data_IF_194802108049
#
_entry.id   IF_194802108049
#
_cell.length_a   1.000
_cell.length_b   1.000
_cell.length_c   1.000
_cell.angle_alpha   90.00
_cell.angle_beta   90.00
_cell.angle_gamma   90.00
#
_symmetry.space_group_name_H-M   'P 1'
#
loop_
_entity.id
_entity.type
_entity.pdbx_description
1 polymer ?
#
# COMPACT_ATOMS: atom_id res chain seq x y z
N UNK A 1 23.78 30.82 38.06
CA UNK A 1 23.01 29.99 37.68
C UNK A 1 23.17 29.45 36.54
N UNK A 2 23.11 28.06 36.33
CA UNK A 2 23.67 27.09 35.60
C UNK A 2 22.94 26.62 34.80
N UNK A 3 23.27 26.82 33.35
CA UNK A 3 22.24 26.24 32.05
C UNK A 3 23.06 25.02 32.00
N UNK A 4 22.14 23.69 31.91
CA UNK A 4 22.36 22.70 31.67
C UNK A 4 21.78 22.25 30.29
N UNK A 5 22.66 22.26 29.32
CA UNK A 5 22.68 21.75 27.96
C UNK A 5 22.33 20.40 27.67
N UNK A 6 20.72 19.99 27.58
CA UNK A 6 20.21 18.93 27.13
C UNK A 6 20.94 18.27 25.80
N UNK A 7 21.55 17.48 25.53
CA UNK A 7 22.97 16.73 24.28
C UNK A 7 21.65 15.50 24.36
N UNK A 8 20.68 15.62 23.23
CA UNK A 8 20.16 14.54 22.28
C UNK A 8 21.02 14.27 21.61
N UNK A 9 21.37 12.60 22.39
CA UNK A 9 22.00 11.47 21.75
C UNK A 9 21.59 10.88 20.17
N UNK A 10 21.90 11.27 19.22
CA UNK A 10 21.44 10.54 18.39
C UNK A 10 22.00 9.05 18.11
N UNK A 11 20.83 7.92 18.78
CA UNK A 11 21.56 6.66 18.53
C UNK A 11 21.36 6.25 17.03
N UNK A 12 22.48 6.51 16.41
CA UNK A 12 23.42 5.64 14.75
C UNK A 12 23.28 4.37 15.13
N UNK A 13 22.25 3.44 14.96
CA UNK A 13 22.40 2.10 14.81
C UNK A 13 23.95 1.85 14.13
N UNK A 14 24.87 0.85 14.43
CA UNK A 14 25.89 0.71 13.90
C UNK A 14 25.43 0.05 12.66
N UNK A 15 26.56 0.58 11.64
CA UNK A 15 26.69 -0.34 10.31
C UNK A 15 26.97 -2.13 10.35
N UNK A 16 26.30 -2.64 9.79
CA UNK A 16 26.55 -4.52 9.81
C UNK A 16 27.98 -4.62 9.34
N UNK A 17 28.43 -5.16 10.15
CA UNK A 17 30.08 -5.75 9.86
C UNK A 17 29.98 -6.25 8.42
N UNK A 18 30.78 -5.81 7.36
CA UNK A 18 31.26 -6.37 6.16
C UNK A 18 31.30 -8.34 6.31
N UNK A 19 31.11 -8.74 5.67
CA UNK A 19 31.15 -10.25 5.01
C UNK A 19 32.36 -10.81 5.20
N UNK A 20 32.89 -11.78 5.18
CA UNK A 20 34.39 -12.80 4.71
C UNK A 20 34.09 -13.19 3.62
N UNK A 21 35.21 -12.44 2.56
CA UNK A 21 34.85 -13.06 0.94
C UNK A 21 34.66 -14.40 0.59
N UNK A 22 34.39 -14.89 -0.13
CA UNK A 22 33.22 -14.90 -1.12
C UNK A 22 32.42 -16.44 -0.72
N UNK A 23 32.32 -16.03 0.32
CA UNK A 23 30.80 -17.71 0.32
C UNK A 23 29.71 -17.10 -0.54
N UNK A 24 29.11 -17.45 -1.48
CA UNK A 24 27.77 -16.86 -2.07
C UNK A 24 26.60 -16.71 -1.19
N UNK A 25 26.27 -15.30 -1.30
CA UNK A 25 25.16 -14.91 -0.39
C UNK A 25 24.36 -15.69 -0.20
N UNK A 26 23.36 -16.53 0.34
CA UNK A 26 22.02 -17.24 -0.13
C UNK A 26 20.84 -16.09 0.56
N UNK A 27 20.00 -16.01 -0.56
CA UNK A 27 18.84 -15.75 -0.25
C UNK A 27 17.72 -16.56 -0.22
N UNK A 28 16.40 -16.14 0.60
CA UNK A 28 15.46 -16.96 0.80
C UNK A 28 14.30 -16.12 0.33
N UNK A 29 13.21 -16.87 -0.67
CA UNK A 29 11.87 -16.36 -1.35
C UNK A 29 10.85 -16.38 0.27
N UNK A 30 10.32 -16.08 0.61
CA UNK A 30 9.41 -16.25 2.21
C UNK A 30 7.89 -15.42 1.36
N UNK A 31 6.67 -15.80 1.55
CA UNK A 31 5.33 -15.28 1.35
C UNK A 31 4.67 -16.97 1.83
N UNK A 32 3.73 -16.57 2.34
CA UNK A 32 2.56 -18.04 2.36
C UNK A 32 1.85 -17.63 1.57
N UNK A 33 1.35 -16.61 0.85
CA UNK A 33 0.00 -16.69 -0.33
C UNK A 33 0.40 -16.26 -1.48
N UNK A 34 1.47 -15.65 -1.96
CA UNK A 34 2.13 -15.26 -3.24
C UNK A 34 3.64 -16.16 -3.51
N UNK A 35 3.15 -16.45 -4.84
CA UNK A 35 4.69 -17.31 -5.55
C UNK A 35 5.28 -16.45 -5.82
N UNK A 36 6.27 -16.37 -5.22
CA UNK A 36 7.42 -15.33 -5.51
C UNK A 36 8.41 -16.17 -6.55
N UNK A 37 8.43 -17.32 -6.91
CA UNK A 37 9.10 -18.15 -7.69
C UNK A 37 9.98 -17.13 -9.55
N UNK A 38 9.34 -16.03 -10.02
CA UNK A 38 9.13 -15.15 -11.22
C UNK A 38 10.11 -14.24 -10.46
N UNK A 39 10.73 -13.60 -9.31
CA UNK A 39 11.66 -13.20 -8.89
C UNK A 39 13.10 -13.20 -8.93
N UNK A 40 13.13 -14.91 -8.63
CA UNK A 40 14.34 -15.50 -8.45
C UNK A 40 15.10 -15.37 -9.68
N UNK A 41 14.89 -15.49 -10.97
CA UNK A 41 15.79 -15.32 -12.32
C UNK A 41 15.85 -13.91 -12.36
N UNK A 42 14.95 -12.47 -12.16
CA UNK A 42 15.17 -11.19 -11.97
C UNK A 42 16.40 -11.09 -11.15
N UNK A 43 16.62 -11.48 -9.82
CA UNK A 43 17.36 -11.14 -9.24
C UNK A 43 18.84 -11.78 -9.32
N UNK A 44 18.71 -13.26 -9.94
CA UNK A 44 20.09 -13.95 -10.24
C UNK A 44 20.62 -13.06 -11.36
N UNK A 45 19.65 -12.35 -12.48
CA UNK A 45 19.99 -12.04 -13.48
C UNK A 45 20.80 -10.77 -12.71
N UNK A 46 20.20 -9.60 -11.93
CA UNK A 46 20.89 -8.65 -11.15
C UNK A 46 22.09 -8.34 -10.65
N UNK A 47 22.05 -10.10 -9.97
CA UNK A 47 23.20 -10.59 -8.65
C UNK A 47 23.51 -11.61 -9.18
N UNK A 48 24.54 -12.44 -10.12
CA UNK A 48 24.96 -13.23 -10.23
C UNK A 48 25.67 -14.29 -9.03
N UNK A 49 25.85 -13.41 -8.33
CA UNK A 49 26.75 -13.63 -7.01
C UNK A 49 26.03 -14.31 -5.86
N UNK A 50 24.69 -14.49 -6.19
CA UNK A 50 23.50 -14.67 -5.34
C UNK A 50 23.02 -16.29 -5.36
N UNK A 51 22.80 -16.75 -4.41
CA UNK A 51 22.07 -18.19 -4.34
C UNK A 51 20.66 -17.71 -3.70
N UNK A 52 19.82 -17.77 -4.52
CA UNK A 52 18.02 -17.78 -4.38
C UNK A 52 17.55 -18.97 -3.99
N UNK A 53 16.60 -18.84 -3.28
CA UNK A 53 16.58 -20.74 -2.82
C UNK A 53 14.79 -20.08 -2.64
N UNK A 54 13.65 -21.29 -2.51
CA UNK A 54 12.45 -21.13 -2.04
C UNK A 54 12.53 -21.31 -0.35
N UNK A 55 11.81 -20.53 0.77
CA UNK A 55 11.57 -20.87 1.98
C UNK A 55 11.70 -22.35 2.05
N UNK A 56 11.84 -23.12 3.22
CA UNK A 56 11.78 -24.35 3.16
C UNK A 56 12.04 -25.39 2.30
N UNK A 57 13.20 -24.91 1.22
CA UNK A 57 13.74 -25.64 0.83
C UNK A 57 15.22 -26.17 1.15
N UNK A 58 15.75 -27.47 1.03
CA UNK A 58 17.02 -28.38 1.72
C UNK A 58 18.31 -27.07 1.73
N UNK A 59 18.66 -26.58 2.91
CA UNK A 59 20.31 -25.95 2.72
C UNK A 59 19.84 -24.36 2.46
N UNK A 60 18.52 -23.78 3.20
CA UNK A 60 18.44 -22.56 3.40
C UNK A 60 18.39 -21.92 4.61
N UNK A 61 18.91 -23.06 6.01
CA UNK A 61 18.53 -22.52 7.25
C UNK A 61 20.40 -21.66 7.55
N UNK A 62 20.96 -21.32 6.51
CA UNK A 62 22.24 -20.07 6.94
C UNK A 62 21.63 -19.23 6.04
N UNK A 63 20.77 -18.83 5.55
CA UNK A 63 20.26 -17.70 4.72
C UNK A 63 20.44 -16.50 5.57
N UNK A 64 21.41 -15.23 4.46
CA UNK A 64 21.52 -14.00 5.13
C UNK A 64 20.54 -13.45 5.45
N UNK A 65 19.74 -13.31 4.18
CA UNK A 65 18.98 -12.55 3.19
C UNK A 65 17.59 -13.15 3.12
N UNK A 66 16.15 -12.40 3.51
CA UNK A 66 15.03 -13.19 3.48
C UNK A 66 14.23 -11.63 2.37
N UNK A 67 13.64 -12.48 1.35
CA UNK A 67 12.56 -11.53 0.53
C UNK A 67 11.61 -11.91 0.57
N UNK A 68 10.84 -11.09 1.44
CA UNK A 68 9.77 -11.19 1.84
C UNK A 68 8.38 -10.69 0.89
N UNK A 69 7.04 -11.09 1.18
CA UNK A 69 5.97 -10.66 1.03
C UNK A 69 4.59 -11.65 2.07
N UNK A 70 3.82 -11.18 2.82
CA UNK A 70 3.34 -11.88 4.05
C UNK A 70 3.95 -12.77 4.82
N UNK A 71 5.40 -12.90 5.01
CA UNK A 71 6.01 -14.47 5.94
C UNK A 71 5.04 -15.02 6.56
N UNK A 72 5.11 -16.16 6.81
CA UNK A 72 4.44 -17.00 7.75
C UNK A 72 5.29 -16.70 9.13
N UNK A 73 4.01 -16.22 10.57
CA UNK A 73 4.98 -15.98 11.31
C UNK A 73 5.89 -16.80 12.53
N UNK A 74 7.06 -16.03 12.40
CA UNK A 74 8.32 -16.89 12.76
C UNK A 74 8.93 -17.25 12.05
N UNK A 75 8.78 -17.46 10.89
CA UNK A 75 9.45 -18.00 9.64
C UNK A 75 10.77 -17.19 9.33
N UNK A 76 11.09 -15.81 9.78
CA UNK A 76 12.10 -15.18 10.00
C UNK A 76 13.34 -15.38 10.94
N UNK A 77 12.46 -15.48 12.39
CA UNK A 77 12.80 -16.00 13.60
C UNK A 77 13.69 -17.77 13.16
N UNK A 78 13.09 -18.18 12.21
CA UNK A 78 14.09 -19.50 12.42
C UNK A 78 15.32 -19.33 11.56
N UNK A 79 15.43 -18.14 10.91
CA UNK A 79 17.12 -18.09 10.15
C UNK A 79 17.85 -17.62 11.01
N UNK A 80 19.17 -18.13 11.81
CA UNK A 80 19.77 -17.93 12.71
C UNK A 80 20.86 -17.05 11.47
N UNK A 81 20.92 -16.93 10.98
CA UNK A 81 22.43 -15.99 10.06
C UNK A 81 21.65 -15.32 9.36
N UNK A 82 20.35 -14.66 9.36
CA UNK A 82 19.55 -13.49 9.00
C UNK A 82 20.34 -12.26 9.52
N UNK A 83 20.24 -11.27 8.13
CA UNK A 83 20.82 -10.00 8.50
C UNK A 83 20.23 -9.15 7.61
N UNK A 84 19.50 -9.15 7.02
CA UNK A 84 18.57 -8.47 6.28
C UNK A 84 17.15 -8.86 5.73
N UNK A 85 16.44 -8.03 5.92
CA UNK A 85 14.72 -8.77 5.46
C UNK A 85 14.36 -7.53 4.34
N UNK A 86 14.13 -7.72 3.26
CA UNK A 86 13.55 -7.08 1.90
C UNK A 86 12.33 -7.44 1.66
N UNK A 87 11.71 -6.30 1.84
CA UNK A 87 10.10 -6.52 1.23
C UNK A 87 9.78 -6.32 -0.27
N UNK A 88 8.91 -6.86 -1.05
CA UNK A 88 8.91 -6.71 -2.10
C UNK A 88 7.99 -5.56 -2.75
N UNK A 89 7.74 -4.81 -2.06
CA UNK A 89 6.59 -3.97 -2.11
C UNK A 89 6.75 -2.71 -0.59
N UNK A 90 6.09 -1.31 -1.28
CA UNK A 90 6.36 -0.25 -0.43
C UNK A 90 6.06 -0.47 0.99
N UNK A 91 4.93 -1.09 0.77
CA UNK A 91 4.10 -1.51 2.85
C UNK A 91 4.94 -2.81 3.26
N UNK A 92 5.15 -2.69 4.23
CA UNK A 92 6.15 -3.66 5.06
C UNK A 92 5.15 -4.21 6.34
N UNK A 93 4.04 -3.57 6.75
CA UNK A 93 2.99 -3.61 8.06
C UNK A 93 2.92 -5.45 7.78
N UNK A 94 2.65 -6.06 6.93
CA UNK A 94 2.73 -7.54 6.80
C UNK A 94 3.98 -8.81 7.55
N UNK A 95 5.01 -7.76 7.41
CA UNK A 95 6.17 -8.40 8.35
C UNK A 95 6.44 -7.70 9.42
N UNK A 96 6.17 -6.71 10.07
CA UNK A 96 6.15 -5.81 10.86
C UNK A 96 4.80 -5.97 12.10
N UNK A 97 4.28 -7.02 11.62
CA UNK A 97 3.01 -8.03 12.16
C UNK A 97 3.77 -8.65 13.11
N UNK A 98 4.98 -9.57 12.70
CA UNK A 98 5.00 -10.95 13.23
C UNK A 98 5.74 -10.58 14.34
N UNK A 99 5.15 -10.76 15.93
CA UNK A 99 5.89 -10.41 17.27
C UNK A 99 7.11 -11.01 17.48
N UNK A 100 7.68 -12.53 16.45
CA UNK A 100 8.62 -12.85 16.93
C UNK A 100 9.81 -12.58 15.66
N UNK A 101 9.69 -11.31 15.10
CA UNK A 101 10.39 -10.70 14.26
C UNK A 101 11.77 -10.41 14.54
N UNK A 102 12.86 -10.94 14.01
CA UNK A 102 14.44 -10.61 14.47
C UNK A 102 14.58 -8.82 14.32
N UNK A 103 15.74 -8.60 14.74
CA UNK A 103 16.48 -7.37 15.08
C UNK A 103 17.26 -7.14 14.35
N UNK A 104 17.11 -6.97 13.07
CA UNK A 104 17.61 -7.20 11.58
C UNK A 104 17.55 -5.75 11.12
N UNK A 105 17.96 -5.45 9.80
CA UNK A 105 17.36 -4.55 9.14
C UNK A 105 16.54 -4.63 7.92
N UNK A 106 15.55 -3.99 7.95
CA UNK A 106 14.41 -3.74 7.06
C UNK A 106 14.11 -3.38 5.95
N UNK A 107 14.16 -3.92 4.42
CA UNK A 107 14.41 -2.58 3.02
C UNK A 107 13.22 -2.90 2.71
N UNK A 108 12.45 -1.65 2.06
CA UNK A 108 11.19 -1.78 1.05
C UNK A 108 11.67 -1.54 -0.39
N UNK A 109 10.92 -1.99 -1.46
CA UNK A 109 10.92 -1.16 -2.82
C UNK A 109 10.27 -0.38 -2.59
N UNK A 110 10.84 0.97 -3.63
CA UNK A 110 10.52 2.14 -3.98
C UNK A 110 10.92 2.67 -5.47
N UNK A 111 9.24 2.49 -5.90
CA UNK A 111 9.54 2.29 -7.57
C UNK A 111 8.56 3.52 -8.04
N UNK A 112 9.43 4.45 -8.67
CA UNK A 112 8.42 5.93 -9.08
C UNK A 112 7.29 5.86 -10.31
N UNK A 113 7.37 4.24 -10.26
CA UNK A 113 6.23 4.03 -11.00
C UNK A 113 5.36 3.20 -10.72
N UNK A 114 5.38 2.79 -9.44
CA UNK A 114 4.38 2.32 -8.59
C UNK A 114 3.20 3.58 -8.14
N UNK A 115 3.41 4.86 -7.65
CA UNK A 115 2.89 5.98 -7.29
C UNK A 115 2.52 6.59 -9.07
N UNK A 116 2.81 6.26 -10.28
CA UNK A 116 2.27 6.80 -11.45
C UNK A 116 0.71 5.46 -11.62
N UNK A 117 1.26 4.31 -11.54
CA UNK A 117 0.46 2.82 -11.83
C UNK A 117 -0.68 3.13 -10.30
N UNK A 118 -0.55 3.63 -9.13
CA UNK A 118 -1.56 3.94 -8.61
C UNK A 118 -2.25 4.91 -9.13
N UNK A 119 -1.91 5.98 -9.46
CA UNK A 119 -2.64 7.19 -9.86
C UNK A 119 -3.22 6.56 -10.95
N UNK A 120 -2.54 6.15 -11.80
CA UNK A 120 -3.75 5.52 -13.57
C UNK A 120 -4.88 4.72 -12.81
N UNK A 121 -4.96 3.49 -11.75
CA UNK A 121 -5.87 3.37 -11.47
C UNK A 121 -6.82 3.63 -10.41
N UNK A 122 -6.36 5.00 -9.74
CA UNK A 122 -7.30 5.70 -9.25
C UNK A 122 -7.90 6.37 -10.24
N UNK A 123 -7.35 6.77 -11.46
CA UNK A 123 -7.69 7.76 -12.32
C UNK A 123 -8.88 7.13 -13.21
N UNK A 124 -8.49 5.64 -13.20
CA UNK A 124 -9.78 4.66 -13.56
C UNK A 124 -10.43 4.60 -13.41
N UNK A 125 -11.18 4.57 -11.92
CA UNK A 125 -12.12 4.19 -10.89
C UNK A 125 -12.77 5.96 -10.82
N UNK A 126 -11.89 6.85 -10.45
CA UNK A 126 -12.45 8.10 -10.72
C UNK A 126 -13.28 8.28 -11.99
N UNK A 127 -12.64 8.31 -12.68
CA UNK A 127 -13.72 8.49 -14.01
C UNK A 127 -14.66 7.25 -14.75
N UNK A 128 -14.71 5.89 -14.39
CA UNK A 128 -15.57 4.82 -13.90
C UNK A 128 -16.45 5.59 -13.25
N UNK A 129 -16.63 6.17 -12.17
CA UNK A 129 -17.94 6.63 -11.16
C UNK A 129 -18.15 7.70 -11.77
N UNK A 130 -17.23 8.95 -12.21
CA UNK A 130 -17.60 10.36 -12.67
C UNK A 130 -18.56 10.33 -14.00
N UNK A 131 -18.30 9.23 -14.60
CA UNK A 131 -18.98 9.33 -16.34
C UNK A 131 -19.97 8.23 -16.23
N UNK A 132 -20.44 7.52 -14.81
CA UNK A 132 -21.22 6.88 -14.54
C UNK A 132 -21.67 5.49 -15.19
N UNK A 133 -20.20 4.80 -15.79
CA UNK A 133 -19.79 3.54 -16.17
C UNK A 133 -20.59 2.14 -15.46
N UNK A 134 -20.77 2.47 -14.34
CA UNK A 134 -21.24 1.34 -13.73
C UNK A 134 -22.98 1.23 -14.37
N UNK A 135 -23.37 2.49 -14.30
CA UNK A 135 -24.96 2.09 -15.02
C UNK A 135 -24.65 2.31 -16.11
N UNK A 136 -24.04 3.03 -17.08
CA UNK A 136 -24.04 2.46 -18.20
C UNK A 136 -23.70 0.82 -18.50
N UNK A 137 -22.60 0.40 -18.07
CA UNK A 137 -22.72 -1.15 -18.24
C UNK A 137 -24.02 -1.93 -17.51
N UNK A 138 -24.82 -1.65 -16.70
CA UNK A 138 -25.85 -2.24 -16.12
C UNK A 138 -27.20 -2.03 -17.34
N UNK A 139 -27.50 -0.47 -17.94
CA UNK A 139 -28.05 -0.61 -19.23
C UNK A 139 -27.16 -1.20 -20.25
N UNK A 140 -26.68 -1.62 -20.08
CA UNK A 140 -26.07 -1.85 -21.82
C UNK A 140 -26.09 -3.91 -21.72
N UNK A 141 -26.46 -4.64 -20.45
CA UNK A 141 -26.95 -5.70 -19.61
C UNK A 141 -27.98 -6.26 -19.93
N UNK A 142 -28.99 -5.39 -19.33
CA UNK A 142 -30.19 -5.12 -20.03
C UNK A 142 -31.18 -4.73 -21.60
N UNK A 143 -30.22 -4.69 -22.53
CA UNK A 143 -30.58 -3.91 -23.65
C UNK A 143 -31.08 -2.30 -23.95
N UNK A 144 -30.47 -1.58 -22.55
CA UNK A 144 -31.06 0.07 -22.76
C UNK A 144 -30.54 0.69 -22.90
N UNK A 145 -30.88 1.83 -24.24
CA UNK A 145 -30.37 2.55 -24.92
C UNK A 145 -30.49 3.82 -23.84
N UNK A 146 -29.86 3.93 -22.72
CA UNK A 146 -30.28 5.09 -21.82
C UNK A 146 -28.81 6.40 -21.40
N UNK A 147 -28.93 7.33 -21.41
CA UNK A 147 -27.93 8.23 -21.14
C UNK A 147 -27.87 8.56 -19.63
N UNK A 148 -26.70 8.30 -19.11
CA UNK A 148 -27.05 8.86 -17.81
C UNK A 148 -26.78 10.37 -18.13
N UNK A 149 -27.00 11.38 -16.55
CA UNK A 149 -26.53 12.59 -16.69
C UNK A 149 -24.89 12.49 -16.52
N UNK A 150 -24.64 13.77 -17.39
CA UNK A 150 -23.28 13.93 -17.17
C UNK A 150 -23.31 15.61 -16.06
N UNK A 151 -21.98 15.37 -15.20
CA UNK A 151 -21.19 16.55 -14.82
C UNK A 151 -19.87 17.10 -15.10
N UNK A 152 -20.15 18.17 -14.59
CA UNK A 152 -18.35 18.66 -15.44
C UNK A 152 -17.28 18.07 -14.45
N UNK A 153 -15.94 17.51 -14.36
CA UNK A 153 -14.77 16.44 -13.95
C UNK A 153 -15.11 18.30 -12.16
N UNK A 154 -15.22 19.60 -12.50
CA UNK A 154 -14.85 20.76 -11.34
C UNK A 154 -16.48 20.05 -10.49
N UNK A 155 -17.39 19.82 -10.90
CA UNK A 155 -18.28 19.52 -9.98
C UNK A 155 -18.52 18.17 -9.40
N UNK A 156 -17.24 17.45 -9.40
CA UNK A 156 -17.08 16.68 -8.87
C UNK A 156 -16.16 16.63 -7.83
N UNK A 157 -15.90 16.59 -6.53
CA UNK A 157 -14.90 16.89 -5.14
C UNK A 157 -14.39 15.51 -5.29
N UNK A 158 -12.76 14.64 -5.26
CA UNK A 158 -12.60 13.73 -4.60
C UNK A 158 -11.73 14.38 -3.01
N UNK A 159 -12.18 13.09 -2.57
CA UNK A 159 -10.95 13.31 -1.28
C UNK A 159 -10.08 11.88 -1.34
N UNK A 160 -8.81 12.90 -0.84
CA UNK A 160 -7.78 11.29 -1.01
C UNK A 160 -7.23 11.70 0.22
N UNK A 161 -7.41 10.44 1.26
CA UNK A 161 -6.83 9.76 2.29
C UNK A 161 -5.28 9.17 2.64
N UNK A 162 -4.59 10.17 2.66
CA UNK A 162 -3.27 10.01 2.65
C UNK A 162 -2.19 10.46 1.39
N UNK A 163 -2.06 11.64 2.17
CA UNK A 163 -1.19 12.22 1.07
C UNK A 163 0.72 12.33 1.03
N UNK A 164 0.28 11.07 1.54
CA UNK A 164 2.17 10.19 1.40
C UNK A 164 2.36 10.73 -0.36
N UNK A 165 4.16 9.84 -0.85
CA UNK A 165 4.06 10.06 -1.83
C UNK A 165 3.94 9.67 -3.10
N UNK A 166 2.85 8.77 -3.01
CA UNK A 166 1.76 8.13 -3.98
C UNK A 166 0.62 8.71 -3.74
N UNK A 167 0.15 9.35 -2.49
CA UNK A 167 -1.23 9.72 -2.64
C UNK A 167 -0.71 11.52 -3.34
N UNK A 168 0.01 11.60 -2.87
CA UNK A 168 0.23 13.11 -3.57
C UNK A 168 0.15 13.18 -5.14
N UNK A 169 1.05 12.43 -5.28
CA UNK A 169 0.83 11.86 -6.95
C UNK A 169 -0.90 11.65 -7.33
N UNK A 170 -1.60 10.98 -6.97
CA UNK A 170 -2.59 10.95 -7.25
C UNK A 170 -3.45 11.94 -7.20
N UNK A 171 -3.43 12.57 -5.89
CA UNK A 171 -4.02 13.95 -6.02
C UNK A 171 -3.65 15.51 -6.68
N UNK A 172 -2.69 15.43 -7.29
CA UNK A 172 -1.91 16.08 -8.62
C UNK A 172 -2.50 16.25 -9.88
N UNK A 173 -2.45 14.64 -10.03
CA UNK A 173 -2.97 14.12 -11.36
C UNK A 173 -4.53 14.07 -11.51
N UNK A 174 -5.36 14.20 -10.22
CA UNK A 174 -6.88 14.19 -10.63
C UNK A 174 -7.03 15.60 -10.77
N UNK A 175 -6.47 16.37 -9.44
CA UNK A 175 -6.12 18.06 -10.10
C UNK A 175 -5.86 18.24 -11.42
N UNK A 176 -5.03 17.97 -11.83
CA UNK A 176 -5.43 18.28 -13.54
C UNK A 176 -5.83 17.23 -14.54
N UNK A 177 -6.64 16.40 -13.75
CA UNK A 177 -7.67 16.23 -14.77
C UNK A 177 -9.37 16.81 -14.32
N UNK A 178 -8.85 17.96 -14.22
CA UNK A 178 -10.06 18.68 -13.83
C UNK A 178 -11.06 18.24 -12.40
N UNK A 179 -10.75 17.81 -11.80
CA UNK A 179 -11.80 17.65 -10.57
C UNK A 179 -11.20 18.47 -9.47
N UNK A 180 -12.36 19.13 -8.33
CA UNK A 180 -11.97 19.13 -7.59
C UNK A 180 -11.24 18.50 -6.27
N UNK A 181 -10.26 18.87 -5.52
CA UNK A 181 -9.62 17.54 -4.94
C UNK A 181 -9.10 17.86 -3.52
N UNK A 182 -9.78 17.40 -2.64
CA UNK A 182 -9.23 17.57 -0.95
C UNK A 182 -8.74 16.41 -0.92
N UNK A 183 -7.29 16.69 0.52
CA UNK A 183 -6.44 15.88 0.78
C UNK A 183 -6.43 15.81 2.42
N UNK A 184 -6.25 14.40 3.35
CA UNK A 184 -6.22 14.37 4.07
C UNK A 184 -5.37 13.47 4.75
N UNK A 185 -4.32 14.04 5.69
CA UNK A 185 -2.60 13.32 5.72
C UNK A 185 -2.70 13.29 7.75
N UNK A 186 -2.09 12.67 8.34
CA UNK A 186 -2.05 12.85 10.18
C UNK A 186 -1.38 14.22 9.65
N UNK A 187 -0.36 14.51 9.60
CA UNK A 187 0.47 15.52 9.39
C UNK A 187 0.33 16.77 8.32
N UNK A 188 0.42 18.11 8.72
CA UNK A 188 0.57 19.40 7.77
C UNK A 188 1.01 18.83 6.32
N UNK A 189 0.22 19.13 5.36
CA UNK A 189 1.03 19.18 3.68
C UNK A 189 0.36 19.70 2.84
N UNK A 190 1.15 20.98 2.27
CA UNK A 190 0.52 21.83 1.30
C UNK A 190 0.67 21.16 0.32
N UNK A 191 0.07 20.82 -0.65
CA UNK A 191 0.25 20.97 -1.81
C UNK A 191 -0.69 21.75 -2.76
N UNK A 192 -0.43 22.15 -4.05
CA UNK A 192 -0.57 23.47 -4.77
C UNK A 192 -1.85 22.59 -5.25
N UNK A 193 -2.83 23.89 -5.55
CA UNK A 193 -4.34 23.69 -6.09
C UNK A 193 -4.86 22.40 -5.12
N UNK A 194 -4.83 21.89 -4.02
CA UNK A 194 -5.53 20.82 -3.39
C UNK A 194 -5.57 21.50 -1.56
N UNK A 195 -7.05 21.30 -1.53
CA UNK A 195 -7.35 21.79 0.02
C UNK A 195 -7.11 20.63 0.99
N UNK A 196 -5.95 21.10 1.68
CA UNK A 196 -5.65 19.88 2.56
C UNK A 196 -5.82 20.11 3.93
N UNK A 197 -5.88 18.86 4.81
CA UNK A 197 -6.58 19.29 5.79
C UNK A 197 -5.69 17.66 6.62
N UNK A 198 -5.48 18.22 8.21
CA UNK A 198 -4.09 17.22 8.42
C UNK A 198 -5.69 17.41 9.95
N UNK A 199 -5.18 16.30 11.01
CA UNK A 199 -5.65 15.37 12.37
C UNK A 199 -6.95 15.22 11.87
N UNK A 200 -7.46 14.23 13.53
CA UNK A 200 -8.89 13.14 13.20
C UNK A 200 -9.86 14.33 13.42
N UNK A 201 -9.54 15.30 14.18
CA UNK A 201 -11.09 16.85 14.38
C UNK A 201 -11.02 17.04 12.77
N UNK A 202 -10.33 17.14 11.98
CA UNK A 202 -10.34 17.73 10.63
C UNK A 202 -11.15 16.99 9.58
N UNK A 203 -11.46 15.53 10.11
CA UNK A 203 -11.88 14.66 9.15
C UNK A 203 -13.40 15.03 9.03
N UNK A 204 -14.65 15.58 9.75
CA UNK A 204 -15.68 15.94 9.05
C UNK A 204 -15.58 17.08 8.33
N UNK A 205 -14.74 18.07 8.41
CA UNK A 205 -15.10 19.09 7.05
C UNK A 205 -14.02 18.70 5.80
N UNK A 206 -13.15 17.53 5.91
CA UNK A 206 -12.60 16.94 4.99
C UNK A 206 -13.54 16.04 3.90
N UNK A 207 -14.62 15.45 4.88
CA UNK A 207 -15.15 14.50 4.00
C UNK A 207 -16.59 15.14 3.60
N UNK A 208 -17.00 16.57 4.18
CA UNK A 208 -17.96 17.44 3.86
C UNK A 208 -18.03 17.57 2.32
N UNK A 209 -18.80 17.08 1.37
CA UNK A 209 -19.08 17.47 -0.11
C UNK A 209 -18.07 17.02 -0.74
N UNK A 210 -17.63 15.45 -0.02
CA UNK A 210 -17.01 14.54 -1.00
C UNK A 210 -18.16 13.54 -1.48
N UNK A 211 -17.53 13.61 -3.26
CA UNK A 211 -18.37 12.37 -4.25
C UNK A 211 -17.63 11.05 -3.98
N UNK A 212 -16.47 11.05 -4.66
CA UNK A 212 -15.97 10.11 -4.59
C UNK A 212 -14.37 9.86 -2.80
N UNK A 213 -14.46 9.02 -2.35
CA UNK A 213 -13.70 8.67 -1.14
C UNK A 213 -12.50 7.85 -1.59
N UNK A 214 -11.13 8.48 -2.27
CA UNK A 214 -10.08 7.36 -2.17
C UNK A 214 -9.29 7.47 -0.92
N UNK A 215 -9.20 6.04 -0.19
CA UNK A 215 -8.28 5.69 0.49
C UNK A 215 -6.92 5.02 0.30
N UNK A 216 -6.02 5.55 0.97
CA UNK A 216 -4.36 5.41 0.42
C UNK A 216 -3.61 5.10 1.52
N UNK A 217 -4.21 5.27 2.92
CA UNK A 217 -3.57 5.21 4.09
C UNK A 217 -2.64 4.09 4.58
N UNK A 218 -1.58 4.09 5.20
CA UNK A 218 -0.82 3.46 6.28
C UNK A 218 -1.47 2.67 7.13
N UNK A 219 -1.68 1.41 7.18
CA UNK A 219 -2.33 0.73 8.07
C UNK A 219 -0.90 1.06 9.65
N UNK A 220 -2.07 1.62 10.52
CA UNK A 220 -1.60 1.68 11.91
C UNK A 220 -3.06 1.72 13.16
N UNK A 221 -2.87 1.29 13.93
CA UNK A 221 -3.80 1.24 14.94
C UNK A 221 -4.61 2.45 15.11
N UNK A 222 -4.27 3.47 14.67
CA UNK A 222 -5.17 4.74 14.30
C UNK A 222 -5.77 4.55 13.17
N UNK A 223 -5.54 4.16 12.04
CA UNK A 223 -6.11 4.06 11.03
C UNK A 223 -6.93 2.56 10.65
N UNK A 224 -6.63 1.45 11.56
CA UNK A 224 -7.71 0.28 11.24
C UNK A 224 -9.21 0.39 12.07
N UNK A 225 -10.09 0.27 10.83
CA UNK A 225 -11.47 0.36 11.03
C UNK A 225 -11.94 1.43 10.63
N UNK A 226 -10.94 2.40 10.22
CA UNK A 226 -11.41 3.96 10.25
C UNK A 226 -12.17 4.25 9.07
N UNK A 227 -12.84 2.91 8.39
CA UNK A 227 -12.97 3.53 7.01
C UNK A 227 -15.29 2.85 7.73
N UNK A 228 -15.32 2.97 8.81
CA UNK A 228 -16.55 2.57 9.61
C UNK A 228 -17.58 3.17 8.95
N UNK A 229 -19.13 3.44 9.33
CA UNK A 229 -20.55 3.63 9.40
C UNK A 229 -20.41 5.27 9.58
N UNK A 230 -19.74 5.32 10.46
CA UNK A 230 -19.89 6.66 11.06
C UNK A 230 -18.93 7.53 10.19
N UNK A 231 -17.69 7.44 9.70
CA UNK A 231 -17.08 8.47 8.57
C UNK A 231 -17.57 8.37 7.42
N UNK A 232 -18.32 6.76 6.90
CA UNK A 232 -18.98 6.25 5.64
C UNK A 232 -19.89 7.40 5.62
N UNK A 233 -21.23 7.68 6.24
CA UNK A 233 -22.49 8.85 6.42
C UNK A 233 -22.28 9.95 6.42
N UNK A 234 -20.50 10.70 6.59
CA UNK A 234 -20.15 11.78 6.42
C UNK A 234 -20.25 12.42 4.82
N UNK A 235 -19.87 11.24 4.33
CA UNK A 235 -20.12 11.56 2.72
C UNK A 235 -21.26 12.33 1.98
N UNK A 236 -21.03 12.77 0.48
CA UNK A 236 -22.38 12.95 0.36
C UNK A 236 -23.38 11.85 -0.20
N UNK A 237 -24.76 12.08 0.17
CA UNK A 237 -25.14 11.09 -0.76
C UNK A 237 -25.09 10.70 -2.02
N UNK A 238 -25.49 9.54 -1.89
CA UNK A 238 -24.46 8.82 -3.77
C UNK A 238 -22.94 8.53 -3.81
N UNK A 239 -22.35 8.97 -2.53
CA UNK A 239 -21.02 8.98 -2.60
C UNK A 239 -20.24 7.68 -3.10
N UNK A 240 -19.23 7.77 -3.70
CA UNK A 240 -18.71 6.65 -3.57
C UNK A 240 -16.90 6.42 -3.26
N UNK A 241 -16.46 5.13 -2.91
CA UNK A 241 -14.86 4.46 -2.77
C UNK A 241 -14.32 3.97 -3.55
N UNK A 242 -13.11 4.73 -3.62
CA UNK A 242 -12.13 3.65 -3.81
C UNK A 242 -11.28 3.22 -2.98
N UNK A 243 -11.31 1.95 -3.03
CA UNK A 243 -10.03 1.56 -1.22
C UNK A 243 -9.12 0.84 -2.29
N UNK A 244 -7.63 1.41 -1.96
CA UNK A 244 -6.91 0.83 -2.31
C UNK A 244 -5.30 1.23 -1.54
N UNK A 245 -5.80 0.88 0.13
CA UNK A 245 -4.91 0.59 1.17
C UNK A 245 -4.49 -0.17 1.56
N UNK A 246 -5.25 -0.71 2.59
CA UNK A 246 -5.42 -2.02 3.70
C UNK A 246 -6.50 -2.81 3.53
N UNK A 247 -6.64 -3.88 3.89
CA UNK A 247 -8.50 -4.56 3.74
C UNK A 247 -8.75 -3.83 5.16
N UNK A 248 -8.07 -4.02 6.30
CA UNK A 248 -8.53 -3.58 7.41
C UNK A 248 -8.54 -2.06 7.92
N UNK A 249 -9.07 -1.17 6.87
CA UNK A 249 -8.88 0.55 7.25
C UNK A 249 -10.97 0.20 7.11
N UNK A 250 -10.97 -1.14 6.19
CA UNK A 250 -12.82 -0.78 5.71
C UNK A 250 -13.23 -1.71 6.70
N UNK A 251 -14.16 -1.54 7.04
CA UNK A 251 -15.57 -2.25 8.17
C UNK A 251 -16.38 -2.81 7.27
N UNK A 252 -16.10 -4.00 6.40
CA UNK A 252 -16.65 -4.23 5.18
C UNK A 252 -18.15 -4.02 5.20
N UNK A 253 -18.78 -4.23 6.55
CA UNK A 253 -20.28 -5.06 7.09
C UNK A 253 -21.15 -3.29 6.72
N UNK A 254 -20.31 -2.32 6.73
CA UNK A 254 -20.28 -1.12 7.04
C UNK A 254 -20.97 -0.23 6.00
N UNK A 255 -19.61 -0.86 5.23
CA UNK A 255 -19.95 -0.33 3.44
C UNK A 255 -20.90 -1.15 2.40
N UNK A 256 -21.20 -2.23 3.26
CA UNK A 256 -22.46 -3.25 2.91
C UNK A 256 -23.85 -2.20 3.22
N UNK A 257 -24.07 -2.49 4.05
CA UNK A 257 -25.01 -1.23 5.04
C UNK A 257 -25.25 -0.51 3.81
N UNK A 258 -24.33 0.78 3.84
CA UNK A 258 -24.27 2.05 3.49
C UNK A 258 -24.56 1.57 1.92
N UNK A 259 -24.02 1.02 1.08
CA UNK A 259 -24.61 0.67 -0.40
C UNK A 259 -25.98 -0.06 -0.68
N UNK A 260 -26.55 -0.96 1.02
CA UNK A 260 -27.85 -1.14 0.65
C UNK A 260 -28.98 -0.47 0.91
N UNK A 261 -28.88 0.21 1.90
CA UNK A 261 -29.60 1.90 2.41
C UNK A 261 -29.61 2.90 1.34
N UNK A 262 -28.29 2.89 -0.18
CA UNK A 262 -28.74 3.89 -0.50
C UNK A 262 -27.61 5.30 -0.75
N UNK A 263 -27.21 4.98 1.08
CA UNK A 263 -26.32 6.25 1.03
C UNK A 263 -25.35 6.54 -0.03
N UNK A 264 -24.43 5.16 -0.38
CA UNK A 264 -23.45 5.21 -1.02
C UNK A 264 -24.16 4.44 -2.12
N UNK A 265 -23.27 4.70 -3.10
CA UNK A 265 -23.40 4.49 -4.71
C UNK A 265 -22.78 3.29 -5.62
N UNK A 266 -21.38 2.96 -4.96
CA UNK A 266 -20.49 2.05 -5.37
C UNK A 266 -18.80 2.18 -4.51
N UNK A 267 -18.20 1.30 -4.99
CA UNK A 267 -17.36 0.89 -4.40
C UNK A 267 -16.24 0.66 -5.27
N UNK A 268 -14.79 0.30 -5.15
CA UNK A 268 -13.79 -0.32 -5.64
C UNK A 268 -12.76 -0.75 -4.67
N UNK A 269 -12.86 -1.71 -4.30
CA UNK A 269 -11.91 -2.82 -3.10
C UNK A 269 -10.86 -3.13 -3.95
N UNK A 270 -9.87 -2.72 -3.92
CA UNK A 270 -8.56 -3.69 -4.42
C UNK A 270 -7.54 -4.69 -3.54
N UNK A 271 -8.13 -4.15 -2.03
CA UNK A 271 -7.87 -4.94 -1.03
C UNK A 271 -8.50 -5.35 0.20
N UNK A 272 -8.30 -6.54 1.07
CA UNK A 272 -9.32 -6.86 1.64
C UNK A 272 -8.28 -7.64 3.11
N UNK A 273 -8.76 -8.16 3.99
CA UNK A 273 -8.04 -8.36 5.23
C UNK A 273 -7.49 -9.93 5.53
N UNK A 274 -8.15 -10.57 4.26
CA UNK A 274 -7.58 -12.34 4.05
C UNK A 274 -7.81 -12.06 2.68
N UNK A 275 -6.67 -12.26 1.76
CA UNK A 275 -6.39 -12.33 0.52
C UNK A 275 -5.62 -13.77 0.59
N UNK A 276 -6.02 -14.47 -0.52
CA UNK A 276 -7.05 -14.21 -1.95
C UNK A 276 -8.25 -14.41 -0.96
N UNK A 277 -8.73 -13.37 -1.37
CA UNK A 277 -10.49 -13.38 -1.68
C UNK A 277 -10.87 -15.17 -1.82
N UNK A 278 -11.81 -15.50 -1.07
CA UNK A 278 -11.98 -17.02 -1.53
C UNK A 278 -13.17 -16.91 -2.70
N UNK A 279 -13.00 -17.63 -3.70
CA UNK A 279 -13.83 -18.02 -4.72
C UNK A 279 -15.16 -17.93 -4.58
N UNK A 280 -15.86 -17.91 -3.47
CA UNK A 280 -17.28 -18.29 -3.06
C UNK A 280 -17.88 -17.39 -2.11
N UNK A 281 -16.89 -15.99 -2.27
CA UNK A 281 -17.01 -14.95 -1.12
C UNK A 281 -18.02 -14.42 -1.93
N UNK A 282 -19.46 -13.56 -1.33
CA UNK A 282 -20.40 -13.03 -2.34
C UNK A 282 -19.95 -11.60 -2.72
N UNK A 283 -18.77 -10.81 -2.01
CA UNK A 283 -18.30 -9.61 -2.62
C UNK A 283 -18.33 -9.47 -4.36
N UNK A 284 -17.81 -11.16 -5.13
CA UNK A 284 -17.95 -10.77 -6.52
C UNK A 284 -18.74 -10.56 -7.08
N UNK A 285 -20.27 -11.00 -6.31
CA UNK A 285 -21.35 -10.66 -6.95
C UNK A 285 -21.99 -9.39 -6.51
N UNK A 286 -21.54 -8.75 -5.69
CA UNK A 286 -22.42 -7.42 -5.48
C UNK A 286 -22.25 -6.75 -6.37
N UNK A 287 -23.49 -6.13 -6.91
CA UNK A 287 -23.65 -5.22 -7.76
C UNK A 287 -23.14 -3.84 -8.06
N UNK A 288 -22.50 -3.33 -6.57
CA UNK A 288 -22.35 -2.25 -6.62
C UNK A 288 -20.79 -2.13 -6.19
N UNK A 289 -20.17 -3.51 -6.01
CA UNK A 289 -18.89 -3.16 -5.90
C UNK A 289 -18.08 -3.87 -7.27
N UNK A 290 -16.81 -3.34 -7.63
CA UNK A 290 -15.77 -3.76 -8.41
C UNK A 290 -14.61 -4.49 -7.18
N UNK A 291 -13.95 -5.60 -7.15
CA UNK A 291 -13.35 -6.21 -6.61
C UNK A 291 -12.42 -6.31 -7.77
N UNK A 292 -11.25 -5.80 -7.19
CA UNK A 292 -9.81 -6.02 -7.52
C UNK A 292 -8.80 -6.83 -7.06
N UNK A 293 -7.77 -7.68 -7.48
CA UNK A 293 -6.93 -8.85 -6.92
C UNK A 293 -5.69 -7.95 -6.53
N UNK A 294 -5.54 -7.09 -5.45
CA UNK A 294 -4.41 -6.51 -5.08
C UNK A 294 -3.81 -5.69 -5.91
N UNK A 295 -4.29 -5.50 -7.32
CA UNK A 295 -3.28 -5.15 -8.54
C UNK A 295 -3.48 -3.35 -8.62
N UNK A 296 -3.62 -2.43 -7.56
CA UNK A 296 -3.83 -1.01 -8.01
C UNK A 296 -1.86 -0.72 -8.58
N UNK A 297 -1.21 -1.23 -7.48
CA UNK A 297 0.02 -0.30 -7.84
C UNK A 297 0.83 -1.66 -8.02
N UNK A 298 1.52 -2.71 -8.55
CA UNK A 298 2.91 -3.48 -8.59
C UNK A 298 3.92 -2.79 -9.28
N UNK A 299 5.13 -3.10 -8.53
CA UNK A 299 6.35 -2.85 -9.24
C UNK A 299 7.02 -3.64 -9.68
N UNK A 300 7.69 -3.30 -10.86
CA UNK A 300 8.25 -4.30 -12.27
C UNK A 300 9.02 -5.07 -11.29
N UNK A 301 9.03 -6.69 -11.94
CA UNK A 301 9.85 -7.43 -11.20
C UNK A 301 11.54 -7.02 -11.66
N UNK A 302 12.02 -6.46 -12.65
CA UNK A 302 12.96 -5.88 -12.92
C UNK A 302 13.38 -4.62 -11.88
N UNK A 303 12.49 -3.72 -11.36
CA UNK A 303 12.91 -2.96 -10.56
C UNK A 303 13.23 -3.53 -8.43
N UNK A 304 12.42 -4.46 -8.59
CA UNK A 304 12.40 -5.21 -7.34
C UNK A 304 13.51 -5.87 -6.87
N UNK A 305 13.62 -6.81 -8.26
CA UNK A 305 15.57 -7.54 -8.17
C UNK A 305 16.32 -6.74 -8.10
N UNK A 306 16.42 -5.40 -9.34
CA UNK A 306 17.74 -4.36 -8.75
C UNK A 306 17.93 -3.73 -7.58
N UNK A 307 16.57 -3.71 -6.75
CA UNK A 307 17.10 -2.74 -5.48
C UNK A 307 17.22 -3.79 -4.31
N UNK A 308 16.64 -5.32 -4.43
CA UNK A 308 17.31 -6.18 -3.81
C UNK A 308 18.60 -6.55 -3.88
N UNK A 309 19.34 -6.69 -5.49
CA UNK A 309 20.29 -7.04 -5.69
C UNK A 309 21.72 -5.82 -5.25
N UNK A 310 21.00 -4.62 -4.99
CA UNK A 310 21.95 -3.93 -4.64
C UNK A 310 21.90 -3.96 -3.36
N UNK A 311 20.65 -3.94 -2.66
CA UNK A 311 21.07 -4.05 -0.88
C UNK A 311 21.51 -4.81 -0.13
N UNK A 312 21.98 -6.22 -1.49
CA UNK A 312 23.09 -7.18 -0.55
C UNK A 312 24.15 -6.76 -0.94
N UNK A 313 24.55 -6.11 -1.83
CA UNK A 313 25.91 -5.62 -2.25
C UNK A 313 25.83 -4.75 -1.19
N UNK A 314 25.12 -3.73 -0.48
CA UNK A 314 25.50 -2.81 0.41
C UNK A 314 25.85 -3.64 1.30
N UNK A 315 25.17 -4.81 1.86
CA UNK A 315 25.01 -5.35 3.32
C UNK A 315 26.56 -5.85 3.52
N UNK A 316 27.08 -6.76 1.85
CA UNK A 316 28.19 -7.56 1.54
C UNK A 316 29.31 -6.58 1.60
N UNK A 317 29.45 -5.29 1.27
CA UNK A 317 30.34 -4.15 1.55
C UNK A 317 29.86 -3.32 2.97
N UNK A 318 29.22 -3.32 3.80
CA UNK A 318 29.18 -2.69 5.30
C UNK A 318 28.61 -1.51 4.76
N UNK A 319 27.72 -0.99 3.41
CA UNK A 319 27.47 0.38 3.51
C UNK A 319 25.82 0.65 3.84
N UNK A 320 25.54 1.63 4.29
CA UNK A 320 24.47 2.08 3.99
C UNK A 320 23.32 1.32 3.25
N UNK A 321 22.34 0.53 3.42
CA UNK A 321 21.11 0.36 3.19
C UNK A 321 20.15 1.44 2.40
N UNK A 322 19.78 1.25 1.31
CA UNK A 322 18.98 1.83 0.82
C UNK A 322 17.37 1.58 0.66
N UNK A 323 16.48 2.61 1.40
CA UNK A 323 15.07 2.00 1.61
C UNK A 323 14.58 1.62 2.85
N UNK A 324 15.66 1.55 3.62
CA UNK A 324 15.87 0.96 4.73
C UNK A 324 14.70 1.75 5.79
N UNK A 325 13.45 0.82 6.24
CA UNK A 325 12.71 1.66 7.57
C UNK A 325 13.04 1.66 8.61
N UNK A 326 12.38 2.45 9.19
CA UNK A 326 12.88 2.82 10.31
C UNK A 326 11.53 2.16 11.48
N UNK A 327 12.07 1.55 12.09
CA UNK A 327 11.05 0.71 12.84
C UNK A 327 10.74 0.92 14.43
N UNK A 328 11.42 2.10 14.51
CA UNK A 328 11.45 3.24 15.75
C UNK A 328 10.21 5.01 15.99
N UNK A 329 9.62 4.77 14.71
CA UNK A 329 8.86 5.70 14.59
C UNK A 329 7.86 5.03 14.46
N UNK A 330 7.16 3.89 14.35
CA UNK A 330 5.46 3.18 14.31
C UNK A 330 5.08 2.36 15.96
N UNK A 331 5.21 3.07 16.92
CA UNK A 331 4.65 2.69 18.08
C UNK A 331 3.55 3.91 17.97
#
# INVERSE_FOLDING_TARGET
MILTSCTGRSIVKPLPKPLPTPLMTKLVLISRDYDMSALAPVIVAAAPELQVHSFGAPNTGDAQVAVCWNPPAGALRSLPELRLVHAIAAGVDNILCDPQLPAVPICRVVDPYQARAMSEFVMWGALHFHRQFDQVLANQRAGLWQVPAQKLASDCTIGVMGLGEIGARVAADLLHAGFTVKGWARSDRTLPGIQSFSSRDALPAFLSGVDILVCLLPLTSETRGLLNADLLRQLNPGAKLIHVGRGEHLVMDALLAELSNGHMDGAIVDVFPNEPLSPDDPLWRHPKLIVTPHMAAIASLETIGSQIAENVRRLMRGEPLNNQVDVGQRQ
#
